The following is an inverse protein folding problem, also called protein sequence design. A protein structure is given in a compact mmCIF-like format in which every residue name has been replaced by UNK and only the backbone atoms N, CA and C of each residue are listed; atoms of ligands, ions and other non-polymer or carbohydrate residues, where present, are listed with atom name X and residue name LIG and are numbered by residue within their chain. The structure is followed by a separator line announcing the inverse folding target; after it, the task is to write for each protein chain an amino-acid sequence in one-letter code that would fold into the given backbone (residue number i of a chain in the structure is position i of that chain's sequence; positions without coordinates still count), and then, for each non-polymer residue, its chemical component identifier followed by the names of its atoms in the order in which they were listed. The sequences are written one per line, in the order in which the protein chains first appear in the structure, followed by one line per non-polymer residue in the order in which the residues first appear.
data_IF_213013529393
#
_entry.id   IF_213013529393
#
_cell.length_a   1.000
_cell.length_b   1.000
_cell.length_c   1.000
_cell.angle_alpha   90.00
_cell.angle_beta   90.00
_cell.angle_gamma   90.00
#
_symmetry.space_group_name_H-M   'P 1'
#
loop_
_entity.id
_entity.type
_entity.pdbx_description
1 polymer ?
#
# COMPACT_ATOMS: atom_id res chain seq x y z
N UNK A 1 17.36 -6.48 -13.91
CA UNK A 1 17.20 -4.93 -13.32
C UNK A 1 16.05 -5.07 -12.64
N UNK A 2 15.84 -5.41 -11.19
CA UNK A 2 14.63 -5.15 -10.44
C UNK A 2 13.85 -3.67 -10.46
N UNK A 3 12.94 -3.79 -10.85
CA UNK A 3 12.12 -2.76 -11.18
C UNK A 3 12.36 -1.67 -9.96
N UNK A 4 12.49 -0.82 -9.28
CA UNK A 4 12.67 -0.27 -8.73
C UNK A 4 11.16 0.47 -8.41
N UNK A 5 10.47 0.25 -7.35
CA UNK A 5 9.17 0.57 -7.00
C UNK A 5 8.75 1.66 -7.33
N UNK A 6 7.47 1.96 -7.73
CA UNK A 6 7.03 3.57 -7.73
C UNK A 6 7.54 3.81 -6.30
N UNK A 7 8.09 5.96 -6.05
CA UNK A 7 8.20 6.48 -5.33
C UNK A 7 7.02 6.44 -3.49
N UNK A 8 5.61 5.39 -4.35
CA UNK A 8 5.12 5.28 -3.15
C UNK A 8 5.09 3.63 -2.63
N UNK A 9 6.08 2.84 -3.53
CA UNK A 9 6.27 1.67 -2.96
C UNK A 9 7.35 1.79 -2.17
N UNK A 10 8.13 2.83 -2.04
CA UNK A 10 9.40 2.47 -1.60
C UNK A 10 8.72 3.69 -0.06
N UNK A 11 8.24 4.38 -0.45
CA UNK A 11 7.63 5.64 0.81
C UNK A 11 6.93 4.33 1.73
N UNK A 12 5.97 3.75 1.20
CA UNK A 12 4.83 2.52 2.29
C UNK A 12 6.14 1.08 2.39
N UNK A 13 7.50 0.78 1.92
CA UNK A 13 8.21 -0.15 2.06
C UNK A 13 9.23 0.36 3.36
N UNK A 14 9.45 1.64 3.66
CA UNK A 14 10.24 2.54 4.31
C UNK A 14 9.12 2.63 5.87
N UNK A 15 8.16 3.01 5.39
CA UNK A 15 6.92 3.18 6.60
C UNK A 15 6.59 2.13 7.50
N UNK A 16 6.62 0.46 6.81
CA UNK A 16 6.04 -0.50 7.08
C UNK A 16 7.13 -1.37 7.69
N UNK A 17 8.47 -0.54 7.33
CA UNK A 17 9.81 -1.44 7.60
C UNK A 17 10.15 -2.53 7.06
N UNK A 18 9.39 -3.14 5.85
CA UNK A 18 9.02 -4.16 4.96
C UNK A 18 11.01 -4.50 4.27
N UNK A 19 11.49 -5.65 4.57
CA UNK A 19 12.48 -5.91 3.55
C UNK A 19 12.04 -5.95 2.00
N UNK A 20 13.80 -5.92 1.23
CA UNK A 20 13.27 -5.72 -0.34
C UNK A 20 12.86 -6.85 -0.66
N UNK A 21 12.15 -6.41 -1.44
CA UNK A 21 11.02 -7.49 -2.40
C UNK A 21 9.97 -7.86 -1.75
N UNK A 22 9.55 -7.63 -0.53
CA UNK A 22 7.83 -7.53 -0.06
C UNK A 22 7.10 -7.20 -0.73
N UNK A 23 6.01 -7.28 -0.31
CA UNK A 23 4.68 -7.42 -1.41
C UNK A 23 4.07 -6.26 -0.41
N UNK A 24 4.54 -5.21 -0.82
CA UNK A 24 3.91 -3.93 -0.09
C UNK A 24 2.61 -3.45 -0.16
N UNK A 25 1.78 -3.94 -1.40
CA UNK A 25 0.22 -3.62 -1.81
C UNK A 25 -0.45 -4.72 -0.64
N UNK A 26 0.01 -5.62 -0.27
CA UNK A 26 -0.31 -6.84 0.63
C UNK A 26 -0.19 -6.52 1.69
N UNK A 27 1.01 -5.66 2.21
CA UNK A 27 0.98 -4.83 3.27
C UNK A 27 0.09 -3.66 3.86
N UNK A 28 0.09 -2.94 2.94
CA UNK A 28 -1.06 -1.82 3.01
C UNK A 28 -2.65 -2.24 2.70
N UNK A 29 -2.98 -3.12 2.41
CA UNK A 29 -4.21 -3.95 2.51
C UNK A 29 -4.46 -4.62 3.58
N UNK A 30 -3.43 -5.29 4.76
CA UNK A 30 -3.24 -5.81 5.88
C UNK A 30 -3.99 -5.05 6.93
N UNK A 31 -3.03 -3.56 7.02
CA UNK A 31 -3.11 -2.49 7.63
C UNK A 31 -4.68 -1.78 7.49
N UNK A 32 -5.18 -1.86 6.47
CA UNK A 32 -6.59 -1.37 6.55
C UNK A 32 -7.40 -1.93 6.56
N UNK A 33 -7.80 -3.61 6.43
CA UNK A 33 -8.22 -4.23 7.21
C UNK A 33 -8.35 -4.02 8.96
N UNK A 34 -6.88 -4.04 9.30
CA UNK A 34 -6.88 -3.75 10.71
C UNK A 34 -7.48 -2.85 11.30
N UNK A 35 -7.33 -2.02 10.31
CA UNK A 35 -8.07 -0.27 11.05
C UNK A 35 -9.65 -0.85 10.85
N UNK A 36 -10.37 -1.31 9.55
CA UNK A 36 -11.65 -1.30 9.52
C UNK A 36 -11.90 -2.24 10.41
N UNK A 37 -11.22 -3.38 10.91
CA UNK A 37 -11.61 -3.99 12.39
C UNK A 37 -11.88 -3.23 13.40
N UNK A 38 -11.47 -1.98 13.84
CA UNK A 38 -11.55 -0.97 15.20
C UNK A 38 -12.97 -0.76 15.37
N UNK A 39 -13.60 -0.75 16.44
CA UNK A 39 -14.97 -0.98 16.93
C UNK A 39 -15.38 0.87 16.65
N UNK A 40 -14.14 1.74 17.29
CA UNK A 40 -14.76 2.90 17.40
C UNK A 40 -13.27 3.74 17.11
N UNK A 41 -13.11 3.58 15.60
CA UNK A 41 -11.54 4.31 15.36
C UNK A 41 -11.46 5.81 14.95
N UNK A 42 -10.47 6.37 15.55
CA UNK A 42 -10.54 7.90 15.74
C UNK A 42 -10.49 8.73 14.26
N UNK A 43 -10.71 9.70 14.50
CA UNK A 43 -10.75 10.63 13.02
C UNK A 43 -9.24 10.43 12.03
N UNK A 44 -8.07 10.39 13.10
CA UNK A 44 -7.01 10.56 12.34
C UNK A 44 -6.71 8.82 11.85
N UNK A 45 -7.51 7.93 12.65
CA UNK A 45 -7.20 6.48 12.05
C UNK A 45 -7.92 6.40 10.61
N UNK A 46 -8.86 7.16 10.71
CA UNK A 46 -9.94 7.14 9.66
C UNK A 46 -9.36 7.77 8.14
N UNK A 47 -8.57 9.48 8.70
CA UNK A 47 -7.57 9.92 7.47
C UNK A 47 -6.17 9.11 6.87
N UNK A 48 -5.92 8.55 8.27
CA UNK A 48 -4.87 7.51 7.74
C UNK A 48 -5.70 6.01 7.09
N UNK A 49 -6.19 5.53 7.39
CA UNK A 49 -6.85 4.71 6.35
C UNK A 49 -7.26 4.90 5.05
N UNK A 50 -7.81 6.09 4.88
CA UNK A 50 -8.21 6.91 3.16
C UNK A 50 -6.60 6.76 2.60
N UNK A 51 -5.51 8.15 3.53
CA UNK A 51 -4.27 7.89 2.44
C UNK A 51 -3.45 6.49 2.18
N UNK A 52 -3.75 5.68 3.07
CA UNK A 52 -3.13 3.91 2.67
C UNK A 52 -4.31 3.55 1.49
N UNK A 53 -5.08 3.39 1.40
CA UNK A 53 -6.59 3.30 0.40
C UNK A 53 -5.71 3.46 -0.49
N UNK A 54 -5.50 4.97 -0.71
CA UNK A 54 -5.09 5.82 -2.18
C UNK A 54 -3.75 5.66 -2.86
N UNK A 55 -3.12 5.14 -1.79
CA UNK A 55 -1.43 4.96 -2.30
C UNK A 55 -1.43 3.85 -2.54
N UNK A 56 -2.62 2.52 -2.60
CA UNK A 56 -2.45 1.51 -2.74
C UNK A 56 -3.29 1.48 -3.83
N UNK A 57 -4.17 2.25 -4.32
CA UNK A 57 -4.65 2.15 -5.34
C UNK A 57 -3.81 2.36 -7.15
N UNK A 58 -2.89 2.92 -6.86
CA UNK A 58 -1.97 3.70 -7.57
C UNK A 58 -0.95 2.26 -7.86
N UNK A 59 -0.81 1.29 -6.85
CA UNK A 59 0.18 0.81 -6.89
C UNK A 59 -0.49 -0.79 -7.76
N UNK A 60 -2.10 -0.94 -7.44
CA UNK A 60 -2.94 -1.67 -8.64
C UNK A 60 -2.91 -1.56 -9.52
N UNK A 61 -3.28 -0.20 -9.93
CA UNK A 61 -3.32 0.24 -11.59
C UNK A 61 -2.40 0.26 -12.39
N UNK A 62 -0.83 0.02 -11.94
CA UNK A 62 0.38 -0.31 -12.54
C UNK A 62 0.49 -1.56 -12.48
N UNK A 63 0.37 -2.64 -11.58
CA UNK A 63 0.36 -3.92 -11.26
C UNK A 63 -0.46 -4.44 -13.18
N UNK A 64 -1.65 -3.80 -13.36
CA UNK A 64 -2.40 -4.52 -14.30
C UNK A 64 -1.72 -3.53 -15.82
N UNK A 65 -1.02 -2.35 -15.81
CA UNK A 65 -0.56 -1.67 -17.22
C UNK A 65 0.57 -2.61 -17.47
N UNK A 66 1.45 -2.98 -16.64
CA UNK A 66 2.33 -4.01 -16.93
C UNK A 66 1.97 -5.03 -17.53
N UNK A 67 1.05 -6.02 -16.87
CA UNK A 67 0.65 -7.13 -17.10
C UNK A 67 -0.10 -6.87 -19.10
N UNK A 68 -0.14 -6.01 -19.17
CA UNK A 68 -1.14 -5.70 -20.51
C UNK A 68 -0.01 -5.87 -21.46
N UNK A 69 1.50 -5.08 -21.62
CA UNK A 69 2.45 -4.77 -21.95
C UNK A 69 3.42 -6.51 -22.26
N UNK A 70 3.09 -6.99 -21.98
CA UNK A 70 3.98 -8.70 -21.72
C UNK A 70 2.28 -9.17 -22.96
#
# INVERSE_FOLDING_TARGET
MQSLGTPEDMFLAWFFGLPDGANVGHAAQSEIARIDGIATPTGLLLSFRSLLHQATLNITHQTRRRRRRH
#
